data_IF_210125740607
#
_entry.id   IF_210125740607
#
_cell.length_a   1.000
_cell.length_b   1.000
_cell.length_c   1.000
_cell.angle_alpha   90.00
_cell.angle_beta   90.00
_cell.angle_gamma   90.00
#
_symmetry.space_group_name_H-M   'P 1'
#
loop_
_entity.id
_entity.type
_entity.pdbx_description
1 polymer ?
#
# COMPACT_ATOMS: atom_id res chain seq x y z
N UNK A 1 13.29 2.53 11.40
CA UNK A 1 14.04 3.07 10.67
C UNK A 1 13.09 2.87 9.01
N UNK A 2 12.87 1.12 9.08
CA UNK A 2 12.25 0.41 7.87
C UNK A 2 11.15 1.57 7.48
N UNK A 3 10.41 0.72 7.71
CA UNK A 3 9.22 1.95 7.67
C UNK A 3 9.34 3.71 7.09
N UNK A 4 9.91 4.21 7.18
CA UNK A 4 10.39 6.09 7.27
C UNK A 4 10.79 5.50 5.61
N UNK A 5 12.09 4.66 5.61
CA UNK A 5 12.73 4.61 3.84
C UNK A 5 11.28 4.33 2.48
N UNK A 6 10.50 2.83 3.00
CA UNK A 6 9.81 2.45 2.26
C UNK A 6 9.12 3.53 2.07
N UNK A 7 8.46 4.29 2.98
CA UNK A 7 7.43 5.44 2.96
C UNK A 7 7.82 6.64 1.75
N UNK A 8 9.64 7.13 2.24
CA UNK A 8 10.29 7.91 1.27
C UNK A 8 9.83 7.28 -0.41
N UNK A 9 10.56 6.08 -0.96
CA UNK A 9 10.77 5.45 -2.02
C UNK A 9 9.31 5.65 -2.80
N UNK A 10 8.23 4.73 -2.25
CA UNK A 10 6.93 4.70 -2.59
C UNK A 10 6.15 5.72 -3.11
N UNK A 11 6.48 7.38 -2.05
CA UNK A 11 5.81 8.60 -2.08
C UNK A 11 7.18 9.30 -3.74
N UNK A 12 8.17 9.11 -3.86
CA UNK A 12 8.75 9.29 -4.97
C UNK A 12 8.82 8.39 -5.90
N UNK A 13 8.10 7.63 -5.98
CA UNK A 13 7.56 6.38 -7.04
C UNK A 13 6.14 6.93 -7.81
N UNK A 14 5.45 7.44 -6.88
CA UNK A 14 4.26 8.17 -7.06
C UNK A 14 4.67 9.48 -7.64
N UNK A 15 5.44 10.26 -7.88
CA UNK A 15 5.62 11.03 -7.83
C UNK A 15 6.32 11.28 -9.16
N UNK A 16 7.20 10.16 -9.82
CA UNK A 16 7.58 9.48 -10.89
C UNK A 16 6.77 9.19 -12.16
N UNK A 17 5.43 9.21 -11.43
CA UNK A 17 3.81 8.63 -12.29
C UNK A 17 4.23 6.96 -12.63
N UNK A 18 4.67 6.68 -11.34
CA UNK A 18 5.02 4.58 -11.46
C UNK A 18 3.77 3.90 -10.80
N UNK A 19 3.47 3.24 -11.52
CA UNK A 19 2.11 2.66 -10.38
C UNK A 19 2.36 1.72 -9.81
N UNK A 20 2.26 2.73 -8.50
CA UNK A 20 2.51 2.16 -7.05
C UNK A 20 1.17 1.83 -5.72
N UNK A 21 1.02 0.89 -5.09
CA UNK A 21 0.08 1.34 -4.36
C UNK A 21 0.29 2.38 -3.69
N UNK A 22 -1.43 2.78 -3.00
CA UNK A 22 -1.32 3.87 -2.34
C UNK A 22 -0.71 3.17 -0.47
N UNK A 23 -0.01 4.46 0.09
CA UNK A 23 0.77 4.17 1.17
C UNK A 23 0.20 5.10 2.27
N UNK A 24 0.20 5.03 3.43
CA UNK A 24 0.40 6.22 4.46
C UNK A 24 1.04 5.56 5.79
N UNK A 25 1.62 6.77 6.07
CA UNK A 25 2.23 6.31 7.45
C UNK A 25 1.04 6.56 8.62
N UNK A 26 0.88 6.09 9.65
CA UNK A 26 0.42 5.97 10.91
C UNK A 26 0.87 5.38 11.84
N UNK A 27 0.64 6.30 12.93
CA UNK A 27 0.93 5.94 14.61
C UNK A 27 0.08 5.25 15.42
N UNK A 28 0.41 4.14 16.30
CA UNK A 28 -0.34 3.92 17.69
C UNK A 28 0.24 3.52 17.96
N UNK A 29 0.06 4.82 19.71
CA UNK A 29 0.97 4.18 20.59
C UNK A 29 1.94 4.63 20.20
N UNK A 30 3.06 5.70 19.79
CA UNK A 30 3.97 6.11 19.45
C UNK A 30 4.99 5.12 18.45
N UNK A 31 4.38 3.94 17.90
CA UNK A 31 4.66 2.92 17.13
C UNK A 31 4.60 3.23 15.76
N UNK A 32 5.24 3.64 14.61
CA UNK A 32 5.23 4.07 13.17
C UNK A 32 4.60 2.60 12.74
N UNK A 33 3.57 2.52 12.22
CA UNK A 33 3.26 1.70 11.02
C UNK A 33 3.23 2.02 9.71
N UNK A 34 3.08 0.80 8.31
CA UNK A 34 2.81 1.18 7.31
C UNK A 34 1.66 0.88 6.49
N UNK A 35 0.78 1.47 6.42
CA UNK A 35 -0.74 1.34 6.23
C UNK A 35 -0.53 1.20 4.45
N UNK A 36 -0.58 -0.18 3.77
CA UNK A 36 -0.65 -0.24 2.35
C UNK A 36 -2.00 -0.70 1.95
N UNK A 37 -2.35 0.09 0.60
CA UNK A 37 -3.92 -0.23 -0.37
C UNK A 37 -3.27 -1.88 -1.08
N UNK A 38 -3.85 -2.76 -0.80
CA UNK A 38 -3.48 -4.24 -1.20
C UNK A 38 -4.53 -4.14 -2.53
N UNK A 39 -3.52 -4.40 -3.67
CA UNK A 39 -3.35 -4.34 -4.99
C UNK A 39 -4.41 -5.42 -5.24
N UNK A 40 -4.39 -6.64 -4.76
CA UNK A 40 -4.87 -8.05 -5.19
C UNK A 40 -6.27 -7.80 -4.83
N UNK A 41 -7.25 -6.81 -4.11
CA UNK A 41 -8.16 -6.23 -3.34
C UNK A 41 -9.21 -5.53 -4.55
N UNK A 42 -10.67 -5.65 -4.30
CA UNK A 42 -11.51 -5.09 -4.80
C UNK A 42 -12.56 -4.40 -3.98
N UNK A 43 -12.99 -3.48 -3.29
CA UNK A 43 -14.12 -3.31 -2.41
C UNK A 43 -14.74 -3.12 -3.30
N UNK A 44 -16.33 -3.82 -3.05
CA UNK A 44 -17.26 -3.70 -4.43
C UNK A 44 -18.52 -2.54 -3.73
N UNK A 45 -19.32 -1.85 -4.40
CA UNK A 45 -20.33 -0.69 -3.99
C UNK A 45 -21.08 -1.25 -2.96
N UNK A 46 -21.36 -2.87 -2.66
CA UNK A 46 -22.21 -3.37 -1.51
C UNK A 46 -21.56 -3.91 -0.62
N UNK A 47 -20.17 -3.03 -0.31
CA UNK A 47 -18.98 -3.30 0.84
C UNK A 47 -18.32 -4.86 0.93
N UNK A 48 -18.82 -5.59 -0.23
CA UNK A 48 -18.17 -7.26 -0.49
C UNK A 48 -16.70 -6.30 -1.16
N UNK A 49 -15.93 -7.88 0.02
CA UNK A 49 -14.42 -7.63 -0.67
C UNK A 49 -14.20 -8.83 -1.61
N UNK A 50 -13.73 -8.43 -3.04
CA UNK A 50 -13.40 -9.22 -4.12
C UNK A 50 -11.86 -9.25 -3.47
N UNK A 51 -11.51 -10.27 -4.11
CA UNK A 51 -10.16 -11.09 -4.64
C UNK A 51 -9.91 -11.28 -5.85
N UNK A 52 -8.44 -11.06 -6.11
CA UNK A 52 -7.97 -10.61 -7.66
C UNK A 52 -7.21 -11.85 -7.46
N UNK A 53 -7.36 -12.78 -8.01
CA UNK A 53 -6.11 -13.70 -8.13
C UNK A 53 -4.33 -13.06 -9.00
N UNK A 54 -3.55 -13.54 -8.27
CA UNK A 54 -2.48 -12.35 -8.04
C UNK A 54 -0.92 -13.58 -8.33
N UNK A 55 -0.06 -13.72 -9.09
CA UNK A 55 0.87 -14.75 -8.42
C UNK A 55 2.67 -14.03 -8.44
N UNK A 56 3.53 -13.80 -7.99
CA UNK A 56 5.00 -13.23 -8.19
C UNK A 56 5.26 -13.79 -9.02
N UNK A 57 5.89 -13.30 -10.05
CA UNK A 57 7.15 -13.96 -11.41
C UNK A 57 8.01 -14.47 -10.45
N UNK A 58 8.44 -15.93 -10.53
CA UNK A 58 9.09 -16.97 -9.80
C UNK A 58 10.29 -16.50 -10.57
#
# INVERSE_FOLDING_TARGET
>A
MIVRITNFCMNLAKLMDINVPEVHLHFVNNTPYYLISIYDRQIAANRTVLRIHHEDFF
#
